data_IF_576223497169
#
_entry.id   IF_576223497169
#
_cell.length_a   1.000
_cell.length_b   1.000
_cell.length_c   1.000
_cell.angle_alpha   90.00
_cell.angle_beta   90.00
_cell.angle_gamma   90.00
#
_symmetry.space_group_name_H-M   'P 1'
#
loop_
_entity.id
_entity.type
_entity.pdbx_description
1 polymer ?
#
# COMPACT_ATOMS: atom_id res chain seq x y z
N UNK A 1 -29.25 24.08 -29.84
CA UNK A 1 -28.05 23.04 -29.66
C UNK A 1 -27.25 23.72 -28.20
N UNK A 2 -26.98 24.88 -27.43
CA UNK A 2 -25.96 25.02 -27.06
C UNK A 2 -27.19 24.78 -25.16
N UNK A 3 -28.13 24.98 -25.16
CA UNK A 3 -28.75 24.58 -24.39
C UNK A 3 -28.59 23.11 -24.03
N UNK A 4 -28.69 22.38 -25.13
CA UNK A 4 -28.66 20.60 -25.03
C UNK A 4 -27.37 20.26 -23.81
N UNK A 5 -26.28 21.32 -24.61
CA UNK A 5 -24.66 21.21 -24.40
C UNK A 5 -24.39 21.42 -22.93
N UNK A 6 -25.12 22.66 -22.49
CA UNK A 6 -25.14 23.18 -20.99
C UNK A 6 -25.79 22.16 -20.06
N UNK A 7 -27.02 21.45 -20.45
CA UNK A 7 -27.83 20.54 -19.54
C UNK A 7 -26.37 19.40 -19.46
N UNK A 8 -26.20 18.81 -20.31
CA UNK A 8 -25.21 17.63 -20.32
C UNK A 8 -24.24 17.45 -19.49
N UNK A 9 -23.32 19.05 -19.43
CA UNK A 9 -22.10 19.67 -18.56
C UNK A 9 -22.69 19.94 -17.33
N UNK A 10 -23.80 20.16 -17.00
CA UNK A 10 -24.66 20.02 -15.88
C UNK A 10 -24.81 18.79 -15.36
N UNK A 11 -25.00 17.76 -15.64
CA UNK A 11 -25.22 16.86 -15.75
C UNK A 11 -24.01 15.80 -15.54
N UNK A 12 -22.74 16.09 -16.37
CA UNK A 12 -22.14 15.46 -15.96
C UNK A 12 -20.56 16.51 -14.65
N UNK A 13 -21.17 17.42 -14.32
CA UNK A 13 -20.27 18.17 -13.05
C UNK A 13 -21.71 17.90 -11.68
N UNK A 14 -22.17 17.61 -11.94
CA UNK A 14 -23.00 16.89 -10.84
C UNK A 14 -23.06 15.79 -10.70
N UNK A 15 -22.24 14.95 -11.83
CA UNK A 15 -22.28 13.40 -11.21
C UNK A 15 -20.74 13.02 -10.54
N UNK A 16 -20.11 14.46 -10.86
CA UNK A 16 -18.57 14.46 -10.89
C UNK A 16 -18.48 14.60 -9.34
N UNK A 17 -19.14 15.86 -9.24
CA UNK A 17 -19.46 16.17 -7.72
C UNK A 17 -19.83 15.25 -6.40
N UNK A 18 -21.14 14.43 -6.96
CA UNK A 18 -21.48 13.13 -6.21
C UNK A 18 -20.54 12.04 -6.35
N UNK A 19 -19.94 11.74 -6.45
CA UNK A 19 -18.73 10.77 -7.08
C UNK A 19 -17.68 11.02 -5.81
N UNK A 20 -16.68 12.91 -6.24
CA UNK A 20 -16.15 13.45 -4.87
C UNK A 20 -16.32 13.06 -3.60
N UNK A 21 -18.04 13.43 -3.82
CA UNK A 21 -18.18 13.80 -2.41
C UNK A 21 -18.43 12.28 -1.64
N UNK A 22 -18.66 11.18 -2.23
CA UNK A 22 -18.75 9.87 -2.14
C UNK A 22 -17.37 9.87 -1.42
N UNK A 23 -16.29 9.71 -2.54
CA UNK A 23 -14.72 9.48 -2.37
C UNK A 23 -14.56 10.06 -0.89
N UNK A 24 -15.16 11.50 -0.51
CA UNK A 24 -14.44 11.85 0.74
C UNK A 24 -14.63 11.40 1.59
N UNK A 25 -16.04 10.92 1.50
CA UNK A 25 -16.55 10.27 2.74
C UNK A 25 -15.90 9.25 3.30
N UNK A 26 -15.38 8.36 2.38
CA UNK A 26 -15.05 6.96 2.12
C UNK A 26 -13.53 7.12 2.87
N UNK A 27 -12.76 8.64 2.58
CA UNK A 27 -11.90 8.96 2.97
C UNK A 27 -11.45 9.16 4.59
N UNK A 28 -12.87 9.29 5.45
CA UNK A 28 -13.04 9.05 6.95
C UNK A 28 -12.48 7.96 7.32
N UNK A 29 -12.46 7.05 6.59
CA UNK A 29 -11.98 5.49 7.17
C UNK A 29 -10.29 5.91 7.50
N UNK A 30 -9.38 7.00 6.90
CA UNK A 30 -8.29 7.05 7.21
C UNK A 30 -8.03 7.63 8.78
N UNK A 31 -9.07 7.82 9.52
CA UNK A 31 -8.97 7.82 10.97
C UNK A 31 -8.41 6.79 11.12
N UNK A 32 -9.08 5.51 11.42
CA UNK A 32 -8.81 4.37 11.98
C UNK A 32 -7.08 4.42 11.82
N UNK A 33 -6.18 4.21 11.00
CA UNK A 33 -4.71 4.46 10.65
C UNK A 33 -4.09 5.12 11.86
N UNK A 34 -4.77 6.68 12.32
CA UNK A 34 -4.41 8.03 12.61
C UNK A 34 -4.60 7.27 13.95
N UNK A 35 -5.71 6.56 14.69
CA UNK A 35 -6.18 5.73 16.19
C UNK A 35 -4.86 4.74 16.31
N UNK A 36 -4.79 4.01 14.87
CA UNK A 36 -3.62 3.06 15.25
C UNK A 36 -2.39 3.69 15.46
N UNK A 37 -1.79 4.73 14.86
CA UNK A 37 -0.68 5.39 15.07
C UNK A 37 -0.90 5.82 16.65
N UNK A 38 -1.89 6.86 17.30
CA UNK A 38 -1.87 6.52 18.47
C UNK A 38 -1.77 5.85 19.32
N UNK A 39 -2.38 5.00 19.40
CA UNK A 39 -2.42 3.78 20.25
C UNK A 39 -1.17 2.60 20.16
N UNK A 40 -0.83 2.50 18.71
CA UNK A 40 0.05 1.30 18.54
C UNK A 40 1.44 2.21 18.67
N UNK A 41 1.88 3.10 18.04
CA UNK A 41 3.27 3.65 17.60
C UNK A 41 4.09 4.38 18.33
N UNK A 42 2.79 5.93 18.78
CA UNK A 42 3.32 6.66 19.74
C UNK A 42 3.83 6.13 21.30
N UNK A 43 3.36 5.23 21.55
CA UNK A 43 4.13 4.35 22.52
C UNK A 43 5.61 3.85 22.82
N UNK A 44 6.25 3.73 21.46
CA UNK A 44 7.42 3.85 21.26
C UNK A 44 8.39 4.93 21.12
N UNK A 45 7.82 6.26 20.14
CA UNK A 45 7.99 7.67 20.25
C UNK A 45 9.09 8.23 21.17
N UNK A 46 8.43 7.71 22.50
CA UNK A 46 9.36 7.87 24.21
C UNK A 46 10.55 7.51 24.18
N UNK A 47 11.10 6.62 23.41
CA UNK A 47 12.07 5.45 23.33
C UNK A 47 12.71 6.09 21.63
N UNK A 48 11.79 6.25 21.22
CA UNK A 48 12.83 6.89 19.83
C UNK A 48 11.80 7.45 18.77
N UNK A 49 12.53 8.86 18.87
CA UNK A 49 11.55 9.96 18.10
C UNK A 49 11.60 9.59 16.19
N UNK A 50 12.48 9.19 15.83
CA UNK A 50 12.72 8.57 14.36
C UNK A 50 11.26 8.14 13.91
N UNK A 51 10.47 7.51 14.71
CA UNK A 51 9.69 6.47 14.19
C UNK A 51 8.29 7.45 13.92
N UNK A 52 7.95 8.15 14.30
CA UNK A 52 6.98 9.60 14.08
C UNK A 52 7.40 9.89 12.46
N UNK A 53 8.84 10.64 12.08
CA UNK A 53 9.13 10.86 11.27
C UNK A 53 8.90 10.17 9.85
N UNK A 54 9.60 8.79 10.31
CA UNK A 54 9.77 7.76 8.99
C UNK A 54 7.91 7.17 8.87
N UNK A 55 7.16 7.59 9.50
CA UNK A 55 5.59 7.14 9.39
C UNK A 55 4.78 7.84 8.02
N UNK A 56 4.95 9.20 8.13
CA UNK A 56 4.19 9.78 6.57
C UNK A 56 5.10 9.63 5.32
N UNK A 57 6.40 9.64 6.00
CA UNK A 57 7.39 9.26 4.21
C UNK A 57 6.99 8.07 3.59
N UNK A 58 6.97 7.04 4.14
CA UNK A 58 6.69 5.61 4.29
C UNK A 58 4.94 5.77 4.08
N UNK A 59 4.19 6.11 4.40
CA UNK A 59 2.95 6.16 4.04
C UNK A 59 2.92 6.95 2.60
N UNK A 60 3.33 7.92 2.00
CA UNK A 60 3.53 8.91 0.67
C UNK A 60 3.79 7.59 -0.12
N UNK A 61 5.31 7.08 0.45
CA UNK A 61 5.73 5.77 -0.95
C UNK A 61 4.73 4.94 -1.57
N UNK A 62 4.05 4.74 -0.29
CA UNK A 62 3.06 3.35 -0.37
C UNK A 62 2.37 3.91 -0.58
N UNK A 63 1.03 5.18 -1.26
CA UNK A 63 0.40 5.33 -1.31
C UNK A 63 0.70 5.24 -2.95
N UNK A 64 1.50 5.97 -3.40
CA UNK A 64 2.34 6.30 -4.72
C UNK A 64 2.61 5.13 -5.43
N UNK A 65 3.16 3.89 -4.60
CA UNK A 65 3.12 2.78 -5.66
C UNK A 65 1.69 1.78 -5.29
N UNK A 66 1.11 2.32 -4.61
CA UNK A 66 -0.24 1.13 -4.94
C UNK A 66 -1.05 1.98 -5.80
N UNK A 67 -1.05 3.28 -6.01
CA UNK A 67 -2.09 4.03 -6.72
C UNK A 67 -1.29 3.54 -8.23
N UNK A 68 0.08 3.17 -8.59
CA UNK A 68 0.56 2.54 -10.24
C UNK A 68 0.28 1.16 -9.98
N UNK A 69 0.57 0.75 -8.86
CA UNK A 69 0.45 -0.84 -9.15
C UNK A 69 -1.71 -1.34 -9.80
N UNK A 70 -2.33 -0.29 -9.13
CA UNK A 70 -3.99 -0.57 -9.24
C UNK A 70 -4.20 -0.20 -10.57
N UNK A 71 -3.40 0.83 -10.90
CA UNK A 71 -3.80 1.82 -12.19
C UNK A 71 -3.26 0.96 -13.49
N UNK A 72 -2.30 0.29 -13.10
CA UNK A 72 -1.70 -1.06 -13.81
C UNK A 72 -2.48 -2.26 -14.15
N UNK A 73 -2.90 -2.76 -12.90
CA UNK A 73 -3.77 -3.86 -12.36
C UNK A 73 -5.02 -3.79 -13.67
N UNK A 74 -5.73 -2.39 -13.60
CA UNK A 74 -6.79 -2.28 -13.73
C UNK A 74 -6.94 -2.13 -15.45
N UNK A 75 -5.56 -1.82 -16.40
CA UNK A 75 -5.69 -1.71 -17.24
C UNK A 75 -4.78 -2.69 -18.46
N UNK A 76 -4.27 -3.66 -17.28
CA UNK A 76 -4.04 -5.08 -17.72
C UNK A 76 -5.36 -5.92 -17.87
N UNK A 77 -6.47 -5.65 -16.72
CA UNK A 77 -7.51 -7.10 -16.78
C UNK A 77 -8.45 -6.04 -17.87
N UNK A 78 -8.52 -4.84 -18.50
CA UNK A 78 -9.17 -4.36 -19.66
C UNK A 78 -8.79 -4.65 -20.90
N UNK A 79 -7.27 -4.37 -20.65
CA UNK A 79 -7.00 -5.15 -22.19
C UNK A 79 -6.54 -6.75 -22.43
N UNK A 80 -6.56 -7.21 -21.51
CA UNK A 80 -6.87 -9.14 -21.55
C UNK A 80 -5.39 -9.34 -21.16
N UNK A 81 -4.06 -7.97 -20.97
CA UNK A 81 -2.84 -8.86 -20.65
C UNK A 81 -2.31 -9.08 -19.03
N UNK A 82 -3.63 -9.08 -18.61
CA UNK A 82 -3.31 -9.37 -16.82
C UNK A 82 -4.88 -10.53 -17.15
N UNK A 83 -4.99 -11.68 -16.62
CA UNK A 83 -6.06 -12.42 -16.20
C UNK A 83 -6.24 -12.28 -14.76
N UNK A 84 -7.80 -12.20 -14.18
CA UNK A 84 -8.43 -11.99 -12.97
C UNK A 84 -8.21 -13.66 -12.16
N UNK A 85 -6.90 -13.91 -12.11
CA UNK A 85 -6.74 -15.23 -11.54
C UNK A 85 -5.30 -15.42 -10.92
N UNK A 86 -5.36 -15.85 -9.41
CA UNK A 86 -4.19 -16.28 -9.16
C UNK A 86 -2.95 -16.78 -9.46
N UNK A 87 -3.77 -17.92 -10.06
CA UNK A 87 -2.51 -19.15 -10.74
C UNK A 87 -2.62 -18.59 -12.59
N UNK A 88 -1.60 -19.16 -13.32
CA UNK A 88 -1.54 -19.20 -14.54
C UNK A 88 -1.76 -17.37 -15.13
N UNK A 89 -1.05 -16.64 -14.68
CA UNK A 89 -1.29 -15.36 -15.04
C UNK A 89 -0.31 -14.66 -16.19
N UNK A 90 -0.20 -13.89 -16.73
CA UNK A 90 0.66 -13.68 -18.05
C UNK A 90 1.80 -12.95 -17.43
N UNK A 91 3.40 -13.42 -18.25
CA UNK A 91 4.29 -12.92 -17.93
C UNK A 91 4.24 -10.84 -17.11
N UNK A 92 3.65 -10.44 -18.06
CA UNK A 92 3.26 -8.59 -17.72
C UNK A 92 2.63 -8.93 -16.62
N UNK A 93 1.46 -9.77 -15.78
CA UNK A 93 1.51 -9.35 -14.39
C UNK A 93 2.33 -9.49 -13.44
N UNK A 94 3.73 -10.88 -13.65
CA UNK A 94 4.56 -11.26 -12.75
C UNK A 94 5.84 -9.79 -12.52
N UNK A 95 5.93 -9.69 -14.08
CA UNK A 95 6.98 -8.34 -13.86
C UNK A 95 6.60 -6.91 -13.43
N UNK A 96 5.23 -6.72 -13.82
CA UNK A 96 4.73 -5.63 -12.70
C UNK A 96 4.48 -5.68 -11.06
N UNK A 97 4.37 -7.01 -10.88
CA UNK A 97 4.41 -7.83 -9.37
C UNK A 97 5.58 -7.58 -8.76
N UNK A 98 7.07 -7.85 -9.33
CA UNK A 98 7.74 -8.09 -8.73
C UNK A 98 9.00 -6.69 -9.24
N UNK A 99 7.94 -5.90 -10.28
CA UNK A 99 9.03 -4.47 -10.02
C UNK A 99 8.38 -3.73 -8.87
N UNK A 100 6.97 -3.70 -8.82
CA UNK A 100 6.22 -2.81 -7.37
C UNK A 100 6.89 -3.27 -5.83
N UNK A 101 7.46 -4.76 -6.08
CA UNK A 101 8.04 -5.19 -4.92
C UNK A 101 9.67 -4.32 -4.58
N UNK A 102 10.07 -4.51 -6.01
CA UNK A 102 11.66 -4.37 -5.95
C UNK A 102 11.61 -2.21 -5.81
N UNK A 103 10.20 -1.62 -6.50
CA UNK A 103 10.07 -0.48 -6.13
C UNK A 103 9.50 -0.27 -4.30
N UNK A 104 9.37 -0.58 -3.79
CA UNK A 104 8.74 -0.83 -2.59
C UNK A 104 10.09 -1.02 -1.71
N UNK A 105 11.32 -1.96 -1.98
CA UNK A 105 11.91 -2.09 -1.39
C UNK A 105 13.26 -1.27 -1.37
N UNK A 106 13.38 -0.62 -2.76
CA UNK A 106 14.48 0.52 -3.02
C UNK A 106 13.75 1.93 -2.19
N UNK A 107 12.57 2.15 -1.95
CA UNK A 107 11.90 3.32 -1.12
C UNK A 107 12.19 2.98 0.04
N UNK A 108 12.04 1.90 0.43
CA UNK A 108 12.87 2.01 2.00
C UNK A 108 14.29 2.30 2.48
N UNK A 109 15.15 1.83 1.25
CA UNK A 109 16.78 1.80 1.28
C UNK A 109 16.98 3.27 1.31
N UNK A 110 15.97 4.35 0.77
CA UNK A 110 16.04 5.56 0.46
C UNK A 110 15.58 6.43 1.76
N UNK A 111 14.32 6.27 2.76
CA UNK A 111 13.97 6.42 3.67
C UNK A 111 14.57 6.33 4.69
N UNK A 112 15.25 4.81 4.69
CA UNK A 112 16.01 4.79 6.03
C UNK A 112 17.04 5.68 6.67
N UNK A 113 18.26 5.65 6.06
CA UNK A 113 19.39 6.67 5.63
C UNK A 113 18.90 8.42 5.89
N UNK A 114 17.95 8.60 4.95
CA UNK A 114 17.64 9.84 4.94
C UNK A 114 17.13 10.51 6.40
N UNK A 115 16.14 9.46 7.08
CA UNK A 115 15.52 9.95 8.38
C UNK A 115 16.43 9.80 9.20
N UNK A 116 17.38 8.42 9.62
CA UNK A 116 18.49 8.68 10.14
C UNK A 116 19.58 10.45 10.46
N UNK A 117 19.87 10.35 8.95
CA UNK A 117 20.74 11.69 8.33
C UNK A 117 19.78 13.08 9.26
N UNK A 118 18.59 12.90 9.40
CA UNK A 118 17.59 14.28 9.84
C UNK A 118 17.24 14.24 11.01
N UNK A 119 17.55 12.83 11.99
CA UNK A 119 17.35 12.53 13.17
C UNK A 119 18.42 12.21 14.12
N UNK A 120 19.29 12.00 13.22
CA UNK A 120 20.87 11.56 14.64
C UNK A 120 20.36 9.99 14.99
N UNK A 121 19.94 9.74 14.15
CA UNK A 121 19.39 8.53 14.82
C UNK A 121 20.52 7.30 14.07
N UNK A 122 20.32 6.45 14.75
CA UNK A 122 21.30 4.89 14.14
C UNK A 122 20.58 4.52 12.82
N UNK A 123 21.68 4.59 11.82
CA UNK A 123 21.32 4.38 10.24
C UNK A 123 20.75 2.46 10.14
N UNK A 124 21.30 2.18 10.86
CA UNK A 124 21.59 0.35 10.59
C UNK A 124 19.97 0.45 11.14
N UNK A 125 19.34 0.71 12.44
CA UNK A 125 17.87 0.67 13.29
C UNK A 125 16.83 0.93 12.12
N UNK A 126 17.19 2.28 11.23
CA UNK A 126 16.23 3.14 10.69
C UNK A 126 15.85 2.49 9.25
N UNK A 127 17.02 2.00 8.79
CA UNK A 127 17.05 1.67 7.77
C UNK A 127 16.36 -0.22 7.75
N UNK A 128 16.64 -0.82 8.75
CA UNK A 128 15.98 -1.85 8.90
C UNK A 128 14.86 -1.97 9.06
N UNK A 129 14.15 -0.77 9.68
CA UNK A 129 12.59 -0.83 10.33
C UNK A 129 11.98 -0.37 8.76
N UNK A 130 12.58 0.67 8.05
CA UNK A 130 11.96 1.59 6.79
C UNK A 130 12.21 -0.05 5.72
N UNK A 131 12.89 -0.65 5.45
CA UNK A 131 12.77 -1.82 4.07
C UNK A 131 12.05 -2.88 4.83
N UNK A 132 12.38 -3.39 6.30
CA UNK A 132 11.48 -4.68 6.48
C UNK A 132 10.00 -3.90 6.58
N UNK A 133 9.57 -3.12 6.94
CA UNK A 133 8.09 -2.53 6.94
C UNK A 133 7.64 -2.84 5.38
N UNK A 134 8.35 -1.97 4.74
CA UNK A 134 7.62 -1.18 3.40
C UNK A 134 7.65 -2.85 2.44
N UNK A 135 8.25 -3.23 2.48
CA UNK A 135 8.68 -5.15 1.95
C UNK A 135 7.39 -5.98 2.64
N UNK A 136 7.15 -5.69 3.97
CA UNK A 136 6.20 -6.57 4.77
C UNK A 136 4.63 -5.88 4.28
N UNK A 137 4.60 -4.59 4.82
CA UNK A 137 3.63 -3.97 3.65
C UNK A 137 3.17 -3.79 2.66
N UNK A 138 4.14 -3.99 1.25
CA UNK A 138 4.12 -4.68 -0.29
C UNK A 138 3.06 -5.82 -0.27
N UNK A 139 3.88 -7.13 0.24
CA UNK A 139 2.72 -7.64 0.45
C UNK A 139 1.25 -8.23 1.01
N UNK A 140 1.22 -7.61 1.79
CA UNK A 140 -0.11 -7.48 2.73
C UNK A 140 -0.83 -6.44 1.90
N UNK A 141 -0.64 -5.67 1.48
CA UNK A 141 -1.36 -5.19 0.46
C UNK A 141 -1.40 -5.41 -1.00
N UNK A 142 -0.49 -5.78 -1.42
CA UNK A 142 -0.99 -6.21 -2.64
C UNK A 142 -1.61 -7.59 -2.88
N UNK A 143 -1.84 -8.58 -2.14
CA UNK A 143 -2.56 -9.21 -1.66
C UNK A 143 -4.07 -9.15 -1.52
N UNK A 144 -4.45 -8.40 -0.78
CA UNK A 144 -5.61 -7.61 -0.63
C UNK A 144 -5.82 -6.91 -1.79
N UNK A 145 -5.48 -6.12 -2.37
CA UNK A 145 -5.60 -5.60 -4.04
C UNK A 145 -6.12 -6.25 -5.41
N UNK A 146 -5.25 -7.15 -4.97
CA UNK A 146 -5.58 -8.59 -6.02
C UNK A 146 -7.17 -9.43 -5.72
N UNK A 147 -6.95 -9.19 -4.42
CA UNK A 147 -8.49 -10.14 -4.25
C UNK A 147 -9.53 -9.14 -4.51
N UNK A 148 -9.41 -8.11 -4.53
CA UNK A 148 -10.41 -6.74 -4.26
C UNK A 148 -10.55 -6.66 -6.24
N UNK A 149 -9.51 -6.25 -6.55
CA UNK A 149 -9.65 -6.49 -8.23
C UNK A 149 -10.12 -7.36 -8.93
N UNK A 150 -9.54 -8.78 -8.74
CA UNK A 150 -10.05 -10.02 -9.12
C UNK A 150 -11.48 -9.91 -9.13
N UNK A 151 -12.08 -10.01 -8.16
CA UNK A 151 -12.86 -10.03 -7.56
C UNK A 151 -14.44 -9.06 -8.47
N UNK A 152 -13.76 -7.97 -8.11
CA UNK A 152 -14.73 -6.80 -8.78
C UNK A 152 -14.58 -6.86 -10.83
N UNK A 153 -13.61 -7.10 -11.37
CA UNK A 153 -13.71 -7.65 -12.38
C UNK A 153 -14.10 -8.72 -12.85
N UNK A 154 -14.98 -10.26 -12.35
CA UNK A 154 -15.50 -10.94 -12.43
C UNK A 154 -16.76 -11.05 -12.21
N UNK A 155 -17.13 -9.84 -11.13
CA UNK A 155 -18.53 -9.71 -10.79
C UNK A 155 -18.72 -8.50 -12.43
N UNK A 156 -18.18 -7.69 -12.73
CA UNK A 156 -18.24 -7.04 -14.36
C UNK A 156 -18.37 -5.44 -13.54
N UNK A 157 -17.82 -5.34 -12.14
CA UNK A 157 -17.47 -3.71 -11.95
C UNK A 157 -16.36 -3.53 -12.21
N UNK A 158 -16.30 -1.81 -12.71
CA UNK A 158 -14.79 -1.11 -13.01
C UNK A 158 -14.34 -1.00 -11.92
N UNK A 159 -12.81 -1.98 -12.00
CA UNK A 159 -12.23 -1.85 -10.74
C UNK A 159 -11.29 -0.27 -10.35
N UNK A 160 -11.50 0.41 -11.44
CA UNK A 160 -11.61 1.92 -11.31
C UNK A 160 -11.91 2.94 -10.04
N UNK A 161 -13.17 2.56 -10.47
CA UNK A 161 -14.31 3.42 -9.54
C UNK A 161 -14.17 2.67 -8.56
N UNK A 162 -14.67 1.45 -8.01
CA UNK A 162 -14.32 1.06 -6.38
C UNK A 162 -13.18 0.51 -5.62
N UNK A 163 -12.41 0.11 -6.53
CA UNK A 163 -10.98 -0.45 -6.16
C UNK A 163 -9.97 0.83 -5.19
N UNK A 164 -10.26 1.48 -5.85
CA UNK A 164 -9.02 3.05 -5.17
C UNK A 164 -9.49 3.37 -4.25
N UNK A 165 -10.99 3.91 -3.89
CA UNK A 165 -10.96 4.60 -2.88
C UNK A 165 -11.11 3.68 -1.56
N UNK A 166 -11.47 2.30 -2.01
CA UNK A 166 -11.72 1.30 -0.68
C UNK A 166 -10.27 0.58 -0.59
N UNK A 167 -9.21 0.47 -1.40
CA UNK A 167 -7.78 0.32 -1.49
C UNK A 167 -7.24 1.22 -0.58
N UNK A 168 -7.67 2.80 -1.13
CA UNK A 168 -6.29 3.69 -0.16
C UNK A 168 -6.30 3.14 1.38
N UNK A 169 -8.15 3.52 2.24
CA UNK A 169 -8.28 3.40 3.42
C UNK A 169 -7.46 1.91 3.93
N UNK A 170 -7.78 0.88 2.94
CA UNK A 170 -7.40 -0.57 3.69
C UNK A 170 -6.12 -0.70 3.79
N UNK A 171 -5.22 0.13 2.53
CA UNK A 171 -3.90 0.20 2.77
C UNK A 171 -3.18 1.04 3.76
N UNK A 172 -3.84 2.20 4.30
CA UNK A 172 -3.09 3.04 5.10
C UNK A 172 -3.24 1.96 6.22
N UNK A 173 -4.29 1.24 6.69
CA UNK A 173 -4.17 0.43 7.89
C UNK A 173 -3.43 -0.67 8.28
N UNK A 174 -3.18 -1.34 6.32
CA UNK A 174 -2.29 -2.53 6.70
C UNK A 174 -0.76 -1.94 6.51
N UNK A 175 -0.84 -0.68 6.09
CA UNK A 175 0.98 -0.29 5.86
C UNK A 175 1.60 0.37 7.52
N UNK A 176 -0.01 0.90 7.93
CA UNK A 176 0.34 1.06 9.42
C UNK A 176 0.38 0.09 10.53
N UNK A 177 -0.18 -0.91 10.37
CA UNK A 177 -0.24 -2.19 11.23
C UNK A 177 0.89 -3.11 11.23
N UNK A 178 1.17 -2.88 9.61
CA UNK A 178 2.92 -3.74 9.19
C UNK A 178 4.23 -2.70 9.67
N UNK A 179 4.12 -1.76 9.86
CA UNK A 179 5.01 -0.96 10.50
C UNK A 179 5.27 -0.69 12.36
N UNK A 180 3.88 -0.91 12.86
CA UNK A 180 3.51 -1.43 14.07
C UNK A 180 4.27 -2.66 14.50
N UNK A 181 4.07 -4.02 13.62
CA UNK A 181 4.61 -5.01 13.54
C UNK A 181 6.29 -5.17 13.60
N UNK A 182 6.72 -4.75 12.97
CA UNK A 182 7.97 -4.26 12.56
C UNK A 182 8.78 -3.64 13.67
N UNK A 183 8.48 -2.61 14.25
CA UNK A 183 8.48 -2.32 15.28
C UNK A 183 8.63 -2.69 16.72
N UNK A 184 7.59 -3.66 16.79
CA UNK A 184 7.38 -4.36 17.95
C UNK A 184 8.50 -5.13 17.94
N UNK A 185 8.14 -6.31 16.68
CA UNK A 185 9.26 -7.41 16.20
C UNK A 185 10.96 -6.90 16.83
N UNK A 186 11.18 -6.26 15.54
CA UNK A 186 13.21 -5.41 16.36
C UNK A 186 12.99 -5.04 17.46
N UNK A 187 12.34 -4.22 18.24
CA UNK A 187 12.79 -3.66 19.71
C UNK A 187 12.56 -4.62 20.67
N UNK A 188 11.81 -6.19 20.19
CA UNK A 188 11.83 -7.12 21.51
C UNK A 188 13.06 -8.44 21.37
N UNK A 189 13.43 -8.27 19.75
CA UNK A 189 14.14 -9.76 19.52
C UNK A 189 15.36 -8.99 18.70
N UNK A 190 15.84 -7.61 18.24
CA UNK A 190 16.93 -7.00 18.11
C UNK A 190 16.54 -7.00 16.38
N UNK A 191 17.52 -6.39 15.99
CA UNK A 191 17.44 -6.36 14.25
C UNK A 191 17.52 -7.33 13.73
N UNK A 192 18.71 -8.42 13.66
CA UNK A 192 18.85 -9.68 13.34
C UNK A 192 17.96 -10.32 13.31
N UNK A 193 17.12 -10.64 14.46
CA UNK A 193 16.22 -11.80 14.26
C UNK A 193 15.25 -11.95 13.70
N UNK A 194 14.88 -10.12 14.06
CA UNK A 194 13.46 -10.06 13.02
C UNK A 194 13.46 -9.59 11.90
N UNK A 195 14.90 -9.02 11.34
CA UNK A 195 14.86 -9.39 9.79
C UNK A 195 14.70 -10.74 9.50
N UNK A 196 15.32 -11.73 10.14
CA UNK A 196 15.03 -13.37 10.14
C UNK A 196 14.15 -13.60 9.44
N UNK A 197 12.78 -13.46 10.90
CA UNK A 197 11.69 -13.62 10.87
C UNK A 197 10.71 -12.99 9.42
N UNK A 198 10.90 -12.02 8.99
CA UNK A 198 10.29 -11.34 8.23
C UNK A 198 10.85 -11.79 7.09
N UNK A 199 11.62 -12.10 6.74
CA UNK A 199 12.62 -12.75 5.33
C UNK A 199 11.90 -13.95 5.40
N UNK A 200 11.61 -15.02 6.02
CA UNK A 200 10.99 -16.71 6.35
C UNK A 200 9.47 -16.00 5.38
N UNK A 201 8.44 -15.25 6.73
CA UNK A 201 7.55 -14.73 5.79
C UNK A 201 7.34 -14.28 4.90
N UNK A 202 8.09 -13.52 4.29
CA UNK A 202 8.10 -13.01 2.89
C UNK A 202 8.57 -14.53 1.83
N UNK A 203 9.16 -15.41 2.29
CA UNK A 203 9.72 -16.24 1.18
C UNK A 203 8.57 -17.29 1.55
N UNK A 204 7.80 -17.28 2.88
CA UNK A 204 6.71 -18.36 3.15
C UNK A 204 5.56 -18.07 1.84
N UNK A 205 5.55 -16.66 1.77
CA UNK A 205 4.51 -15.93 0.91
C UNK A 205 4.75 -15.97 -0.36
N UNK A 206 5.83 -16.08 -0.78
CA UNK A 206 6.08 -16.15 -2.21
C UNK A 206 6.07 -17.41 -2.62
N UNK A 207 6.44 -18.54 -1.61
CA UNK A 207 6.05 -19.83 -2.13
C UNK A 207 4.63 -20.41 -2.34
N UNK A 208 3.75 -19.44 -1.60
CA UNK A 208 2.32 -20.11 -1.48
C UNK A 208 1.78 -19.23 -2.84
N UNK A 209 2.40 -17.91 -3.20
CA UNK A 209 1.90 -17.46 -5.13
C UNK A 209 1.99 -18.05 -5.56
N UNK A 210 3.52 -19.06 -5.63
CA UNK A 210 3.97 -19.84 -6.65
C UNK A 210 3.26 -21.07 -6.99
N UNK A 211 3.10 -21.68 -5.79
CA UNK A 211 2.27 -22.37 -5.79
C UNK A 211 1.20 -22.73 -5.83
N UNK A 212 0.18 -21.35 -5.43
CA UNK A 212 -1.00 -20.96 -5.56
C UNK A 212 -1.33 -20.66 -7.62
#
# INVERSE_FOLDING_TARGET
MQGLINLIAESEAYNAYKNAMFSLIFDLGGIIPGILLYKLIIPFERSYRWIIYLYPAMLSVRGVINGIFTGRLSTGLHLGIVKANFKNNTEYFWNLYFSMMILCAFGGCFLGPLISLATGSDAVEVSAVAISSMVLSFFMVSGVTLVVAFTAFKKGYDPDYLVYPIMSTIADILVTLSYFLVIWLIFNNGVILSMFIIFILILLWIIYIIKT
#
